data_IF_668108259471
#
_entry.id   IF_668108259471
#
_cell.length_a   1.000
_cell.length_b   1.000
_cell.length_c   1.000
_cell.angle_alpha   90.00
_cell.angle_beta   90.00
_cell.angle_gamma   90.00
#
_symmetry.space_group_name_H-M   'P 1'
#
loop_
_entity.id
_entity.type
_entity.pdbx_description
1 polymer ?
#
# COMPACT_ATOMS: atom_id res chain seq x y z
N UNK A 1 -2.83 8.47 -18.28
CA UNK A 1 -0.81 8.66 -18.36
C UNK A 1 -1.06 9.92 -17.58
N UNK A 2 -1.15 11.13 -17.65
CA UNK A 2 -0.90 12.70 -17.85
C UNK A 2 -1.85 13.12 -16.18
N UNK A 3 -3.24 12.69 -16.69
CA UNK A 3 -4.62 12.89 -15.66
C UNK A 3 -4.36 12.13 -14.39
N UNK A 4 -3.70 11.00 -14.49
CA UNK A 4 -3.38 9.82 -13.32
C UNK A 4 -2.31 10.54 -12.48
N UNK A 5 -1.46 11.08 -13.08
CA UNK A 5 -0.35 11.59 -12.31
C UNK A 5 -0.37 12.98 -11.73
N UNK A 6 -1.25 13.49 -12.67
CA UNK A 6 -1.55 14.85 -12.22
C UNK A 6 -2.69 13.98 -10.18
N UNK A 7 -3.55 13.28 -10.34
CA UNK A 7 -4.40 13.09 -9.25
C UNK A 7 -3.30 12.53 -7.95
N UNK A 8 -2.44 11.82 -8.68
CA UNK A 8 -1.27 11.24 -7.57
C UNK A 8 -0.55 12.31 -7.26
N UNK A 9 -0.49 13.31 -7.99
CA UNK A 9 -0.08 14.57 -7.42
C UNK A 9 -0.59 15.73 -6.24
N UNK A 10 -1.85 15.56 -6.77
CA UNK A 10 -2.61 16.15 -6.24
C UNK A 10 -2.95 15.65 -4.95
N UNK A 11 -3.35 14.29 -4.05
CA UNK A 11 -3.26 13.72 -3.17
C UNK A 11 -2.08 13.58 -2.52
N UNK A 12 -0.97 13.45 -3.15
CA UNK A 12 0.59 13.74 -2.28
C UNK A 12 0.50 15.59 -1.34
N UNK A 13 -0.21 16.33 -2.27
CA UNK A 13 -0.09 17.35 -1.64
C UNK A 13 -0.89 17.45 -0.62
N UNK A 14 -2.11 16.93 -0.37
CA UNK A 14 -3.31 16.73 0.75
C UNK A 14 -2.69 16.23 2.25
N UNK A 15 -1.96 15.38 1.44
CA UNK A 15 -1.13 14.13 2.70
C UNK A 15 -0.21 14.89 3.23
N UNK A 16 0.76 15.95 2.99
CA UNK A 16 2.12 16.69 2.84
C UNK A 16 1.21 18.06 3.56
N UNK A 17 0.06 18.35 4.31
CA UNK A 17 0.05 19.45 4.80
C UNK A 17 -0.23 19.33 6.46
N UNK A 18 1.43 18.80 6.96
CA UNK A 18 1.91 19.10 8.48
C UNK A 18 2.84 18.01 8.14
N UNK A 19 4.04 18.01 7.30
CA UNK A 19 5.34 17.36 7.95
C UNK A 19 6.27 18.28 7.99
N UNK A 20 6.98 18.38 9.70
CA UNK A 20 7.92 19.20 10.06
C UNK A 20 9.16 19.23 8.92
N UNK A 21 10.14 20.12 9.01
CA UNK A 21 10.80 20.30 7.95
C UNK A 21 11.41 19.04 7.44
N UNK A 22 10.97 18.92 6.10
CA UNK A 22 11.36 17.08 5.79
C UNK A 22 12.78 16.25 6.12
N UNK A 23 12.67 15.74 7.30
CA UNK A 23 13.96 15.04 7.56
C UNK A 23 14.25 14.22 6.57
N UNK A 24 15.79 14.46 6.26
CA UNK A 24 15.96 13.93 4.68
C UNK A 24 16.29 12.36 5.25
N UNK A 25 15.11 11.74 4.34
CA UNK A 25 15.42 10.48 4.16
C UNK A 25 16.43 9.77 3.63
N UNK A 26 16.74 8.88 4.57
CA UNK A 26 18.58 7.95 4.57
C UNK A 26 18.00 6.92 3.70
N UNK A 27 17.86 7.16 1.92
CA UNK A 27 18.22 6.33 1.24
C UNK A 27 19.02 4.94 1.22
N UNK A 28 19.98 5.23 1.74
CA UNK A 28 20.80 3.97 2.11
C UNK A 28 20.53 3.02 3.69
N UNK A 29 19.36 3.74 4.55
CA UNK A 29 18.70 2.66 5.27
C UNK A 29 17.93 2.23 4.68
N UNK A 30 17.00 2.88 3.74
CA UNK A 30 15.72 1.75 2.58
C UNK A 30 16.40 1.23 1.63
N UNK A 31 17.65 0.59 1.52
CA UNK A 31 18.46 0.12 0.46
C UNK A 31 18.50 -1.15 1.65
N UNK A 32 18.87 -0.74 2.94
CA UNK A 32 18.86 -2.23 3.81
C UNK A 32 17.98 -2.72 4.24
N UNK A 33 17.12 -2.25 4.32
CA UNK A 33 15.18 -2.25 4.57
C UNK A 33 14.55 -3.40 3.47
N UNK A 34 14.97 -2.63 2.19
CA UNK A 34 14.67 -3.35 1.15
C UNK A 34 15.07 -4.79 0.72
N UNK A 35 16.96 -5.07 1.09
CA UNK A 35 17.45 -5.61 1.26
C UNK A 35 17.52 -7.30 2.13
N UNK A 36 16.70 -6.95 3.45
CA UNK A 36 16.42 -7.49 4.76
C UNK A 36 15.20 -8.62 4.37
N UNK A 37 13.87 -8.16 3.09
CA UNK A 37 13.28 -8.96 2.69
C UNK A 37 12.88 -8.93 1.14
N UNK A 38 14.13 -8.89 0.35
CA UNK A 38 14.42 -9.41 -0.71
C UNK A 38 14.19 -10.63 -1.09
N UNK A 39 13.48 -11.00 -1.94
CA UNK A 39 13.65 -12.52 -2.41
C UNK A 39 15.24 -13.07 -2.86
N UNK A 40 15.67 -14.22 -2.34
CA UNK A 40 16.98 -15.01 -2.65
C UNK A 40 17.09 -15.04 -4.03
N UNK A 41 15.93 -15.80 -4.69
CA UNK A 41 15.41 -16.24 -6.68
C UNK A 41 15.36 -15.04 -7.31
N UNK A 42 15.31 -13.75 -6.24
CA UNK A 42 14.97 -12.69 -7.32
C UNK A 42 14.77 -10.82 -6.51
N UNK A 43 16.35 -10.90 -6.68
CA UNK A 43 16.80 -9.74 -5.71
C UNK A 43 16.08 -8.34 -6.22
N UNK A 44 15.70 -8.55 -7.09
CA UNK A 44 14.77 -7.16 -7.44
C UNK A 44 13.66 -7.19 -6.71
N UNK A 45 13.00 -7.90 -5.97
CA UNK A 45 11.79 -7.89 -4.72
C UNK A 45 11.62 -8.07 -3.68
N UNK A 46 10.69 -7.85 -3.24
CA UNK A 46 10.06 -8.42 -1.85
C UNK A 46 8.98 -9.22 -2.71
N UNK A 47 8.81 -10.92 -2.14
CA UNK A 47 8.05 -11.41 -2.83
C UNK A 47 6.94 -11.93 -1.43
N UNK A 48 5.97 -12.88 -1.89
CA UNK A 48 5.16 -12.94 -0.74
C UNK A 48 5.52 -13.28 0.95
N UNK A 49 6.57 -14.16 0.71
CA UNK A 49 7.19 -14.87 1.87
C UNK A 49 7.83 -13.29 2.75
N UNK A 50 8.58 -12.38 1.94
CA UNK A 50 8.94 -11.38 2.05
C UNK A 50 8.53 -10.04 3.01
N UNK A 51 7.11 -9.76 2.04
CA UNK A 51 5.89 -9.22 2.25
C UNK A 51 5.13 -10.08 3.63
N UNK A 52 5.07 -10.94 3.83
CA UNK A 52 4.61 -11.73 5.36
C UNK A 52 5.56 -11.46 6.49
N UNK A 53 6.94 -11.38 6.32
CA UNK A 53 8.04 -11.05 6.97
C UNK A 53 8.05 -9.78 7.55
N UNK A 54 7.88 -8.49 6.46
CA UNK A 54 7.55 -7.08 6.64
C UNK A 54 6.44 -6.68 7.77
N UNK A 55 5.06 -8.11 7.63
CA UNK A 55 4.12 -7.62 8.23
C UNK A 55 4.20 -7.70 9.53
N UNK A 56 4.71 -9.24 9.88
CA UNK A 56 5.20 -9.81 10.91
C UNK A 56 5.90 -8.66 11.69
N UNK A 57 7.16 -8.16 11.10
CA UNK A 57 8.04 -7.34 12.12
C UNK A 57 7.63 -5.94 12.53
N UNK A 58 5.82 -5.26 11.16
CA UNK A 58 5.28 -4.19 11.73
C UNK A 58 4.22 -4.63 12.66
N UNK A 59 4.27 -5.71 12.97
CA UNK A 59 2.93 -6.24 14.03
C UNK A 59 1.58 -5.63 13.33
N UNK A 60 0.94 -6.60 11.99
CA UNK A 60 0.09 -6.03 11.63
C UNK A 60 0.06 -6.94 10.93
N UNK A 61 -1.70 -7.47 10.73
CA UNK A 61 -2.33 -8.62 10.13
C UNK A 61 -1.97 -7.92 8.48
N UNK A 62 -1.60 -9.14 7.45
CA UNK A 62 -1.28 -8.50 6.37
C UNK A 62 -3.11 -8.12 5.73
N UNK A 63 -4.24 -8.92 6.49
CA UNK A 63 -5.26 -8.72 5.47
C UNK A 63 -5.61 -6.96 6.52
N UNK A 64 -4.71 -6.29 7.19
CA UNK A 64 -5.78 -5.02 7.74
C UNK A 64 -5.22 -4.44 6.54
N UNK A 65 -6.29 -3.50 6.26
CA UNK A 65 -6.87 -2.37 5.62
C UNK A 65 -5.69 -1.34 5.38
N UNK A 66 -4.96 -1.01 6.55
CA UNK A 66 -3.35 -0.43 6.34
C UNK A 66 -2.67 -0.65 5.67
N UNK A 67 -2.70 -2.23 5.34
CA UNK A 67 -1.17 -2.49 4.17
C UNK A 67 -1.60 -2.44 2.98
N UNK A 68 -2.86 -2.56 2.68
CA UNK A 68 -3.61 -1.79 1.31
C UNK A 68 -2.93 -0.58 1.10
N UNK A 69 -3.42 -0.07 2.20
CA UNK A 69 -3.00 1.81 1.59
C UNK A 69 -1.70 1.52 1.66
N UNK A 70 -0.89 0.97 2.62
CA UNK A 70 0.85 1.00 2.06
C UNK A 70 0.93 0.53 0.84
N UNK A 71 0.69 -0.22 0.64
CA UNK A 71 0.84 -0.56 -0.81
C UNK A 71 0.28 -0.02 -2.09
N UNK A 72 -0.58 1.21 -1.61
CA UNK A 72 -1.07 2.33 -2.69
C UNK A 72 -0.28 3.45 -2.50
N UNK A 73 0.19 3.80 -1.24
CA UNK A 73 0.85 4.90 -0.79
C UNK A 73 2.60 4.69 -2.05
N UNK A 74 3.10 3.53 -1.58
CA UNK A 74 4.22 2.67 -2.36
C UNK A 74 3.74 2.66 -3.66
N UNK A 75 2.58 2.59 -4.49
CA UNK A 75 2.42 2.63 -5.94
C UNK A 75 2.70 1.45 -6.41
N UNK A 76 2.35 0.05 -5.38
CA UNK A 76 2.75 -1.46 -5.62
C UNK A 76 1.55 -1.63 -6.85
N UNK A 77 2.06 -2.39 -7.95
CA UNK A 77 1.46 -2.68 -9.03
C UNK A 77 0.42 -3.76 -8.74
N UNK A 78 1.25 -4.90 -7.79
CA UNK A 78 0.66 -6.23 -7.86
C UNK A 78 0.89 -6.54 -5.79
N UNK A 79 -0.26 -7.79 -6.46
CA UNK A 79 -0.61 -8.17 -4.62
C UNK A 79 0.68 -8.59 -4.25
N UNK A 80 1.11 -9.31 -2.88
CA UNK A 80 2.12 -10.02 -2.27
C UNK A 80 3.51 -9.92 -3.52
N UNK A 81 4.26 -8.58 -3.90
CA UNK A 81 5.00 -8.26 -3.97
C UNK A 81 5.30 -6.99 -4.29
N UNK A 82 6.68 -6.65 -3.96
CA UNK A 82 7.05 -5.30 -4.36
C UNK A 82 8.41 -5.60 -4.96
N UNK A 83 8.08 -4.28 -5.69
CA UNK A 83 9.59 -4.29 -6.72
C UNK A 83 10.56 -3.36 -5.37
N UNK A 84 11.57 -3.09 -5.86
CA UNK A 84 12.67 -2.17 -5.00
C UNK A 84 12.47 -0.82 -5.92
N UNK A 85 12.01 -0.60 -6.93
CA UNK A 85 11.84 0.75 -7.21
C UNK A 85 10.25 1.24 -6.31
N UNK A 86 9.23 0.62 -5.97
CA UNK A 86 8.15 0.29 -5.17
C UNK A 86 8.54 1.15 -3.62
N UNK A 87 9.10 0.13 -3.14
CA UNK A 87 9.41 -0.17 -1.69
C UNK A 87 10.22 1.15 -1.51
N UNK A 88 11.35 1.38 -2.24
CA UNK A 88 12.71 2.39 -1.65
C UNK A 88 12.00 3.69 -1.70
N UNK A 89 11.15 4.05 -3.42
CA UNK A 89 10.73 5.40 -3.77
C UNK A 89 9.24 5.51 -3.24
N UNK A 90 8.72 4.51 -2.72
CA UNK A 90 7.92 4.87 -1.71
C UNK A 90 7.52 5.34 -0.42
N UNK A 91 8.27 5.02 0.03
CA UNK A 91 8.69 4.61 1.30
C UNK A 91 9.36 6.33 1.84
N UNK A 92 10.35 6.61 0.64
CA UNK A 92 10.96 8.01 1.02
C UNK A 92 10.36 8.96 0.51
N UNK A 93 8.90 8.55 -0.21
CA UNK A 93 8.51 9.85 -0.41
C UNK A 93 7.19 10.17 0.60
N UNK A 94 6.87 8.96 1.22
CA UNK A 94 6.54 9.60 2.62
C UNK A 94 7.18 9.67 3.86
N UNK A 95 8.21 10.01 3.55
CA UNK A 95 9.32 10.30 4.89
C UNK A 95 9.53 9.48 5.56
N UNK A 96 9.63 8.03 5.37
CA UNK A 96 9.80 7.22 6.18
C UNK A 96 11.27 6.27 5.36
N UNK A 97 12.06 5.87 6.96
CA UNK A 97 13.22 5.32 6.64
C UNK A 97 13.58 4.24 7.50
N UNK A 98 12.39 3.92 8.45
CA UNK A 98 13.23 3.17 9.53
C UNK A 98 11.37 1.78 9.69
N UNK A 99 11.99 1.03 10.01
CA UNK A 99 10.76 0.46 10.50
C UNK A 99 9.54 0.66 11.34
N UNK A 100 10.05 1.37 12.68
CA UNK A 100 9.38 2.19 13.37
C UNK A 100 8.31 3.26 12.96
N UNK A 101 9.46 4.19 12.02
CA UNK A 101 8.63 5.44 11.18
C UNK A 101 7.65 5.09 10.32
N UNK A 102 7.72 3.35 9.83
CA UNK A 102 6.51 2.92 9.13
C UNK A 102 5.49 2.08 9.96
N UNK A 103 6.08 1.88 11.13
CA UNK A 103 4.65 1.15 12.15
C UNK A 103 4.05 2.76 12.83
N UNK A 104 4.85 3.35 12.87
CA UNK A 104 4.03 4.63 13.29
C UNK A 104 3.03 5.54 12.49
N UNK A 105 3.18 4.68 10.90
CA UNK A 105 2.34 5.62 10.20
C UNK A 105 1.07 5.15 9.99
N UNK A 106 0.76 3.02 10.45
CA UNK A 106 -0.21 2.83 9.93
C UNK A 106 -2.02 2.98 10.69
N UNK A 107 -1.52 3.34 12.02
CA UNK A 107 -2.76 4.09 12.49
C UNK A 107 -3.32 5.16 11.67
N UNK A 108 -2.75 5.95 10.84
CA UNK A 108 -3.01 7.33 10.31
C UNK A 108 -3.54 6.68 8.71
N UNK A 109 -2.74 5.94 8.27
CA UNK A 109 -3.29 4.80 6.51
C UNK A 109 -4.08 4.32 7.20
N UNK A 110 -4.67 3.94 8.16
CA UNK A 110 -6.46 3.33 8.18
C UNK A 110 -7.78 4.31 8.15
N UNK A 111 -6.91 5.55 9.09
CA UNK A 111 -8.31 6.59 9.19
C UNK A 111 -7.89 7.66 8.37
N UNK A 112 -6.95 7.52 6.96
CA UNK A 112 -7.12 8.17 5.58
C UNK A 112 -8.18 7.69 5.07
N UNK A 113 -8.72 6.11 4.68
CA UNK A 113 -9.95 6.10 4.36
C UNK A 113 -10.89 6.43 4.82
N UNK A 114 -11.29 7.34 5.99
CA UNK A 114 -12.80 8.15 6.28
C UNK A 114 -12.82 9.21 5.47
N UNK A 115 -11.65 9.62 4.59
CA UNK A 115 -11.83 11.08 3.65
C UNK A 115 -12.41 9.81 2.16
N UNK A 116 -13.20 10.44 1.80
CA UNK A 116 -14.64 9.67 0.42
C UNK A 116 -12.98 9.67 -1.02
N UNK A 117 -12.46 10.78 -0.79
CA UNK A 117 -11.36 10.96 -1.83
C UNK A 117 -10.44 10.15 -1.74
N UNK A 118 -9.93 9.77 -0.44
CA UNK A 118 -8.61 8.45 -0.62
C UNK A 118 -9.45 7.20 -0.77
N UNK A 119 -10.80 7.06 0.06
CA UNK A 119 -11.28 5.90 -0.17
C UNK A 119 -11.63 5.54 -1.59
N UNK A 120 -11.89 6.46 -2.31
CA UNK A 120 -12.14 6.39 -3.90
C UNK A 120 -10.89 5.78 -4.50
N UNK A 121 -10.38 6.71 -4.25
CA UNK A 121 -8.54 6.02 -5.09
C UNK A 121 -8.06 4.98 -4.92
N UNK A 122 -7.95 4.36 -3.46
CA UNK A 122 -7.75 2.95 -2.95
C UNK A 122 -8.27 1.94 -3.51
N UNK A 123 -10.22 2.34 -3.24
CA UNK A 123 -11.22 1.31 -4.26
C UNK A 123 -10.39 1.00 -5.56
N UNK A 124 -10.63 2.23 -5.99
CA UNK A 124 -9.53 1.50 -7.77
C UNK A 124 -8.33 1.00 -8.18
N UNK A 125 -7.98 1.55 -6.76
CA UNK A 125 -6.44 0.75 -7.35
C UNK A 125 -6.24 -0.27 -6.81
N UNK A 126 -7.27 -0.96 -6.13
CA UNK A 126 -7.40 -2.50 -5.16
C UNK A 126 -7.70 -3.57 -6.28
N UNK A 127 -8.60 -3.21 -7.54
CA UNK A 127 -8.82 -3.67 -8.75
C UNK A 127 -7.68 -3.90 -9.46
N UNK A 128 -7.02 -3.22 -9.41
CA UNK A 128 -5.57 -3.83 -10.50
C UNK A 128 -4.62 -4.33 -9.68
N UNK A 129 -4.01 -3.91 -8.47
CA UNK A 129 -3.39 -4.28 -7.51
C UNK A 129 -3.59 -5.87 -7.28
N UNK A 130 -5.06 -6.43 -7.44
CA UNK A 130 -5.26 -7.75 -6.97
C UNK A 130 -5.41 -8.68 -8.43
N UNK A 131 -5.07 -7.86 -9.52
CA UNK A 131 -4.91 -9.09 -10.38
C UNK A 131 -3.69 -10.13 -11.00
N UNK A 132 -3.12 -11.34 -11.25
CA UNK A 132 -2.44 -12.08 -11.15
C UNK A 132 -1.61 -11.64 -12.02
N UNK A 133 -2.04 -11.79 -13.37
CA UNK A 133 -1.16 -11.59 -14.39
C UNK A 133 -1.39 -9.47 -15.62
N UNK A 134 -0.33 -9.29 -16.23
CA UNK A 134 -0.39 -8.43 -16.77
C UNK A 134 -1.24 -8.58 -17.65
N UNK A 135 -2.42 -7.71 -17.74
CA UNK A 135 -3.43 -7.91 -19.58
C UNK A 135 -4.54 -8.14 -18.98
N UNK A 136 -4.55 -9.18 -17.66
CA UNK A 136 -5.73 -10.15 -16.90
C UNK A 136 -6.55 -8.37 -17.07
N UNK A 137 -8.11 -8.89 -17.21
CA UNK A 137 -9.41 -7.62 -16.99
C UNK A 137 -10.09 -8.16 -16.98
N UNK A 138 -9.93 -9.36 -15.75
CA UNK A 138 -11.24 -10.29 -14.70
C UNK A 138 -10.67 -10.36 -13.85
N UNK A 139 -11.15 -9.91 -12.52
CA UNK A 139 -11.01 -10.65 -11.07
C UNK A 139 -11.86 -11.62 -10.92
N UNK A 140 -11.09 -12.53 -10.29
CA UNK A 140 -11.52 -13.41 -9.33
C UNK A 140 -12.59 -13.12 -8.16
N UNK A 141 -14.20 -14.12 -8.19
CA UNK A 141 -14.95 -13.31 -7.32
C UNK A 141 -14.64 -13.55 -5.99
N UNK A 142 -14.03 -14.75 -5.80
CA UNK A 142 -13.46 -14.64 -4.29
C UNK A 142 -12.65 -13.34 -3.90
N UNK A 143 -11.84 -13.29 -4.31
CA UNK A 143 -10.63 -12.17 -4.41
C UNK A 143 -11.70 -10.69 -4.57
N UNK A 144 -12.68 -10.25 -5.57
CA UNK A 144 -13.11 -9.37 -5.36
C UNK A 144 -13.84 -9.08 -4.07
N UNK A 145 -14.32 -10.05 -3.38
CA UNK A 145 -15.28 -10.40 -1.91
C UNK A 145 -14.10 -10.39 -0.49
N UNK A 146 -13.16 -10.89 -0.96
CA UNK A 146 -11.97 -10.45 0.36
C UNK A 146 -11.57 -8.96 0.37
N UNK A 147 -11.55 -8.56 -0.91
CA UNK A 147 -11.13 -7.25 -1.27
C UNK A 147 -11.80 -6.18 -0.61
N UNK A 148 -13.14 -6.26 -0.90
CA UNK A 148 -14.75 -5.55 -0.47
C UNK A 148 -14.90 -6.04 0.65
N UNK A 149 -15.07 -7.20 1.36
CA UNK A 149 -14.80 -6.53 3.06
C UNK A 149 -13.38 -6.65 3.85
N UNK A 150 -12.48 -6.33 3.47
CA UNK A 150 -11.13 -5.34 3.66
C UNK A 150 -11.31 -4.07 3.08
N UNK A 151 -11.99 -3.23 2.40
CA UNK A 151 -12.48 -1.90 2.17
C UNK A 151 -13.46 -1.22 2.91
N UNK A 152 -14.43 -2.07 3.01
CA UNK A 152 -15.25 -2.10 3.90
C UNK A 152 -16.33 -2.28 5.31
N UNK A 153 -14.52 -2.78 5.82
CA UNK A 153 -14.79 -3.36 7.41
C UNK A 153 -14.74 -2.21 8.06
N UNK A 154 -13.96 -1.18 8.01
CA UNK A 154 -14.90 0.19 8.90
C UNK A 154 -15.64 1.18 8.24
N UNK A 155 -16.16 1.06 6.94
CA UNK A 155 -17.18 2.03 6.11
C UNK A 155 -18.31 0.33 5.78
N UNK A 156 -19.59 0.54 6.39
CA UNK A 156 -20.23 -0.38 6.16
C UNK A 156 -21.22 0.49 5.21
N UNK A 157 -21.16 -0.43 4.11
CA UNK A 157 -22.03 -0.17 2.87
C UNK A 157 -23.04 -1.10 3.35
N UNK A 158 -24.29 -0.84 3.31
CA UNK A 158 -25.31 -1.76 4.17
C UNK A 158 -25.58 -2.39 3.54
N UNK A 159 -25.53 -2.94 2.21
CA UNK A 159 -25.63 -4.52 1.41
C UNK A 159 -24.32 -4.92 1.35
N UNK A 160 -23.10 -4.62 2.16
CA UNK A 160 -21.89 -5.49 1.91
C UNK A 160 -22.55 -7.30 2.00
N UNK A 161 -22.72 -7.43 3.19
CA UNK A 161 -23.14 -8.71 3.47
C UNK A 161 -23.96 -9.31 2.70
N UNK A 162 -24.81 -8.45 2.13
CA UNK A 162 -25.96 -9.63 0.76
C UNK A 162 -25.25 -9.51 -0.12
N UNK A 163 -24.03 -9.41 -0.48
CA UNK A 163 -23.51 -9.50 -1.74
C UNK A 163 -22.53 -9.76 -1.99
N UNK A 164 -21.48 -10.03 -0.44
CA UNK A 164 -20.71 -10.89 -0.25
C UNK A 164 -20.99 -12.10 0.02
#
# INVERSE_FOLDING_TARGET
AALDAARALGLKIYFNQSAPAAARVDTAELEALFDKYKAVHEPTKILAEGVGQLCEDLEVDPSDVSVLVMAYEMGAQRMCEFTRDEFVTGLASMGVDSLDALKGRLPTMRDSLASKDVFREVYLFAFGFSLDEPGQRVLQCEVAVAMWRLLFARHSWGHTGAWC
#
